data_IF_917217232060
#
_entry.id   IF_917217232060
#
_cell.length_a   1.000
_cell.length_b   1.000
_cell.length_c   1.000
_cell.angle_alpha   90.00
_cell.angle_beta   90.00
_cell.angle_gamma   90.00
#
_symmetry.space_group_name_H-M   'P 1'
#
loop_
_entity.id
_entity.type
_entity.pdbx_description
1 polymer ?
#
# COMPACT_ATOMS: atom_id res chain seq x y z
N UNK A 1 10.26 28.64 -21.59
CA UNK A 1 9.12 27.75 -21.17
C UNK A 1 9.54 27.07 -20.12
N UNK A 2 8.48 27.31 -19.15
CA UNK A 2 8.30 26.73 -17.91
C UNK A 2 8.02 25.17 -17.62
N UNK A 3 8.63 24.57 -17.54
CA UNK A 3 7.78 23.03 -17.53
C UNK A 3 7.62 22.68 -16.42
N UNK A 4 6.08 22.13 -16.01
CA UNK A 4 5.44 21.95 -14.83
C UNK A 4 5.95 20.76 -14.14
N UNK A 5 6.99 20.06 -15.03
CA UNK A 5 7.15 18.65 -15.00
C UNK A 5 8.67 18.41 -13.52
N UNK A 6 9.17 19.88 -13.37
CA UNK A 6 10.36 19.95 -12.38
C UNK A 6 10.25 19.71 -10.57
N UNK A 7 8.44 20.11 -10.52
CA UNK A 7 8.05 20.24 -9.23
C UNK A 7 7.46 18.89 -8.57
N UNK A 8 8.21 17.72 -8.88
CA UNK A 8 8.32 16.67 -7.60
C UNK A 8 9.63 15.97 -7.46
N UNK A 9 10.25 16.99 -6.92
CA UNK A 9 11.65 16.54 -5.94
C UNK A 9 11.07 15.21 -5.58
N UNK A 10 11.47 13.90 -5.60
CA UNK A 10 10.83 13.05 -4.97
C UNK A 10 10.84 12.97 -3.67
N UNK A 11 10.29 13.04 -2.33
CA UNK A 11 10.65 12.71 -1.02
C UNK A 11 10.72 11.35 -1.24
N UNK A 12 12.37 10.80 -0.84
CA UNK A 12 12.90 9.69 -1.01
C UNK A 12 12.14 8.77 0.42
N UNK A 13 10.71 8.07 -0.17
CA UNK A 13 10.29 6.74 0.65
C UNK A 13 11.45 6.33 0.97
N UNK A 14 11.69 5.45 2.08
CA UNK A 14 12.34 4.75 2.46
C UNK A 14 11.60 3.37 2.81
N UNK A 15 11.59 2.39 2.13
CA UNK A 15 10.77 1.22 1.96
C UNK A 15 11.51 0.03 3.66
N UNK A 16 10.54 0.31 4.16
CA UNK A 16 10.70 -0.55 5.50
C UNK A 16 10.47 -2.28 5.69
N UNK A 17 9.33 -2.37 5.21
CA UNK A 17 8.38 -3.88 5.23
C UNK A 17 7.37 -3.84 4.15
N UNK A 18 6.94 -5.12 3.75
CA UNK A 18 6.46 -5.36 2.70
C UNK A 18 5.55 -7.09 3.13
N UNK A 19 4.41 -6.53 3.53
CA UNK A 19 3.61 -8.09 3.78
C UNK A 19 2.28 -8.03 3.40
N UNK A 20 1.64 -10.14 3.47
CA UNK A 20 0.13 -9.52 2.61
C UNK A 20 -0.74 -10.03 4.33
N UNK A 21 -1.79 -9.09 4.31
CA UNK A 21 -2.53 -9.82 5.25
C UNK A 21 -3.79 -10.15 4.53
N UNK A 22 -4.48 -11.34 4.80
CA UNK A 22 -5.76 -12.09 4.65
C UNK A 22 -7.09 -12.01 5.49
N UNK A 23 -7.18 -11.16 5.93
CA UNK A 23 -8.38 -10.72 6.99
C UNK A 23 -8.47 -9.26 7.03
N UNK A 24 -9.46 -8.82 6.20
CA UNK A 24 -10.35 -7.60 6.11
C UNK A 24 -10.21 -6.98 7.60
N UNK A 25 -10.55 -7.19 8.62
CA UNK A 25 -10.52 -6.23 9.84
C UNK A 25 -9.13 -5.97 10.28
N UNK A 26 -8.18 -7.36 10.05
CA UNK A 26 -6.79 -7.20 10.70
C UNK A 26 -6.08 -6.21 9.54
N UNK A 27 -6.45 -6.05 8.34
CA UNK A 27 -5.97 -5.01 7.75
C UNK A 27 -6.10 -3.74 8.07
N UNK A 28 -7.61 -3.27 8.02
CA UNK A 28 -7.87 -2.06 8.78
C UNK A 28 -6.74 -1.54 9.57
N UNK A 29 -6.87 -2.24 10.48
CA UNK A 29 -6.02 -2.09 11.97
C UNK A 29 -4.63 -1.86 11.79
N UNK A 30 -4.43 -2.94 11.20
CA UNK A 30 -2.85 -2.89 10.35
C UNK A 30 -2.87 -1.28 10.13
N UNK A 31 -3.39 -0.48 8.97
CA UNK A 31 -3.40 0.59 8.45
C UNK A 31 -3.57 1.23 9.04
N UNK A 32 -4.43 1.16 9.97
CA UNK A 32 -4.72 2.71 11.18
C UNK A 32 -3.72 2.81 12.37
N UNK A 33 -3.00 1.40 12.72
CA UNK A 33 -2.03 1.47 13.27
C UNK A 33 -0.41 2.04 13.08
N UNK A 34 -0.32 1.56 11.66
CA UNK A 34 1.15 1.86 10.96
C UNK A 34 1.01 3.72 10.80
N UNK A 35 -0.64 4.30 10.75
CA UNK A 35 -0.81 5.70 9.84
C UNK A 35 -0.33 6.59 11.03
N UNK A 36 -0.93 5.35 12.22
CA UNK A 36 -1.10 6.61 13.36
C UNK A 36 0.47 7.03 14.05
N UNK A 37 1.20 5.82 13.91
CA UNK A 37 2.63 5.74 14.31
C UNK A 37 3.25 6.85 13.39
N UNK A 38 3.12 7.41 12.30
CA UNK A 38 3.06 8.16 11.15
C UNK A 38 4.16 7.86 10.13
N UNK A 39 3.85 6.52 9.96
CA UNK A 39 4.64 5.76 8.44
C UNK A 39 3.75 6.41 7.61
N UNK A 40 4.35 6.48 5.89
CA UNK A 40 3.55 5.75 4.84
C UNK A 40 2.84 5.14 4.03
N UNK A 41 2.54 4.57 4.32
CA UNK A 41 1.75 3.30 3.79
C UNK A 41 1.06 3.36 2.22
N UNK A 42 1.90 2.02 1.63
CA UNK A 42 0.63 1.55 0.23
C UNK A 42 0.23 0.92 -0.13
N UNK A 43 -1.20 0.61 -0.10
CA UNK A 43 -1.82 -0.69 -0.35
C UNK A 43 -2.21 -1.10 -2.00
N UNK A 44 -2.05 -2.36 -1.70
CA UNK A 44 -1.96 -3.02 -3.09
C UNK A 44 -2.85 -4.26 -2.89
N UNK A 45 -4.22 -4.19 -3.32
CA UNK A 45 -5.26 -5.01 -2.78
C UNK A 45 -5.21 -6.28 -4.11
N UNK A 46 -5.15 -7.43 -3.43
CA UNK A 46 -4.73 -8.76 -3.96
C UNK A 46 -6.15 -9.09 -4.57
N UNK A 47 -6.30 -9.11 -5.87
CA UNK A 47 -7.93 -9.53 -6.28
C UNK A 47 -6.40 -10.72 -7.26
N UNK A 48 -7.08 -12.23 -7.57
CA UNK A 48 -7.14 -12.60 -8.70
C UNK A 48 -8.27 -13.31 -9.18
N UNK A 49 -8.30 -13.48 -10.65
CA UNK A 49 -9.14 -13.91 -11.40
C UNK A 49 -9.47 -15.92 -11.23
N UNK A 50 -10.25 -16.19 -10.21
CA UNK A 50 -9.71 -17.68 -9.91
C UNK A 50 -10.93 -18.59 -10.03
N UNK A 51 -12.50 -17.78 -10.21
CA UNK A 51 -13.69 -18.57 -10.33
C UNK A 51 -13.88 -19.05 -11.46
N UNK A 52 -14.50 -20.14 -11.45
CA UNK A 52 -14.91 -21.04 -12.83
C UNK A 52 -15.64 -19.96 -14.16
N UNK A 53 -15.95 -18.95 -13.54
CA UNK A 53 -16.25 -18.00 -14.40
C UNK A 53 -15.51 -16.68 -14.39
N UNK A 54 -14.30 -17.20 -13.90
CA UNK A 54 -13.41 -15.77 -13.51
C UNK A 54 -13.66 -14.64 -12.80
N UNK A 55 -14.59 -15.10 -11.54
CA UNK A 55 -14.64 -14.59 -10.59
C UNK A 55 -13.25 -13.80 -9.77
N UNK A 56 -13.36 -12.63 -9.22
CA UNK A 56 -12.43 -11.89 -8.65
C UNK A 56 -12.22 -12.74 -7.05
N UNK A 57 -11.60 -13.23 -7.18
CA UNK A 57 -11.04 -13.89 -5.84
C UNK A 57 -10.49 -13.27 -4.90
N UNK A 58 -10.17 -13.06 -3.78
CA UNK A 58 -9.45 -11.93 -2.46
C UNK A 58 -8.50 -13.06 -2.08
N UNK A 59 -6.94 -12.28 -2.91
CA UNK A 59 -5.92 -13.15 -2.57
C UNK A 59 -5.48 -12.82 -1.06
N UNK A 60 -6.17 -11.68 -0.39
CA UNK A 60 -5.68 -10.82 0.72
C UNK A 60 -4.63 -9.06 0.11
N UNK A 61 -4.78 -8.69 0.92
CA UNK A 61 -4.55 -7.29 0.74
C UNK A 61 -3.16 -7.06 0.91
N UNK A 62 -1.72 -6.61 0.13
CA UNK A 62 -0.42 -6.38 -0.12
C UNK A 62 -0.13 -4.87 0.97
N UNK A 63 0.60 -5.10 2.15
CA UNK A 63 0.41 -3.71 2.83
C UNK A 63 2.06 -3.32 2.65
N UNK A 64 2.53 -2.06 1.82
CA UNK A 64 3.87 -1.76 1.83
C UNK A 64 4.06 -0.84 2.75
N UNK A 65 4.90 -0.50 3.98
CA UNK A 65 5.79 0.70 4.90
C UNK A 65 6.71 0.91 4.53
N UNK A 66 6.54 2.68 4.29
CA UNK A 66 7.76 3.49 4.09
C UNK A 66 7.86 4.59 5.65
N UNK A 67 9.12 4.85 5.50
CA UNK A 67 9.28 6.05 6.43
C UNK A 67 9.18 6.97 5.64
N UNK A 68 8.28 8.22 6.56
CA UNK A 68 8.10 8.88 6.30
C UNK A 68 9.51 9.75 5.70
N UNK A 69 9.70 10.66 4.70
CA UNK A 69 10.58 11.11 4.47
C UNK A 69 10.49 12.24 4.86
N UNK A 70 11.33 13.25 5.99
CA UNK A 70 11.51 14.35 6.15
C UNK A 70 11.61 15.44 5.29
#
# INVERSE_FOLDING_TARGET
>A
MNNPKERERGKVRVLLDRFKVNDSEVFSAVIDGLTAAGYDVEIARGFTLGGVLGEPVPQGDIITVYRKGQ
#
